data_IF_635586983517
#
_entry.id   IF_635586983517
#
_cell.length_a   1.000
_cell.length_b   1.000
_cell.length_c   1.000
_cell.angle_alpha   90.00
_cell.angle_beta   90.00
_cell.angle_gamma   90.00
#
_symmetry.space_group_name_H-M   'P 1'
#
loop_
_entity.id
_entity.type
_entity.pdbx_description
1 polymer ?
#
# COMPACT_ATOMS: atom_id res chain seq x y z
N UNK A 1 38.86 13.79 8.12
CA UNK A 1 39.04 13.97 6.68
C UNK A 1 38.36 12.11 6.01
N UNK A 2 38.77 11.22 7.24
CA UNK A 2 37.90 9.56 7.00
C UNK A 2 36.63 9.76 7.04
N UNK A 3 35.64 10.00 7.75
CA UNK A 3 34.12 10.33 8.04
C UNK A 3 33.49 10.61 7.03
N UNK A 4 34.31 12.01 6.57
CA UNK A 4 33.71 12.56 5.19
C UNK A 4 33.42 11.55 4.15
N UNK A 5 34.36 11.32 3.54
CA UNK A 5 35.09 10.07 2.96
C UNK A 5 34.13 9.07 2.51
N UNK A 6 33.13 8.46 4.12
CA UNK A 6 32.89 7.07 4.28
C UNK A 6 31.41 7.99 3.75
N UNK A 7 30.60 9.36 4.37
CA UNK A 7 29.44 9.02 3.87
C UNK A 7 29.49 9.94 2.13
N UNK A 8 30.62 10.23 1.82
CA UNK A 8 30.26 10.61 0.53
C UNK A 8 30.65 9.46 -0.65
N UNK A 9 30.72 8.08 0.26
CA UNK A 9 30.59 6.85 -0.69
C UNK A 9 29.65 6.61 -0.33
N UNK A 10 29.11 6.34 0.69
CA UNK A 10 27.35 6.21 1.13
C UNK A 10 26.49 6.74 0.28
N UNK A 11 26.66 8.07 0.47
CA UNK A 11 25.81 9.30 -0.82
C UNK A 11 25.83 8.85 -2.29
N UNK A 12 27.22 8.57 -2.96
CA UNK A 12 27.48 8.01 -3.95
C UNK A 12 26.54 6.44 -4.34
N UNK A 13 26.99 5.22 -3.52
CA UNK A 13 26.39 4.10 -3.34
C UNK A 13 24.92 4.14 -3.55
N UNK A 14 23.97 5.05 -2.49
CA UNK A 14 22.30 5.29 -2.23
C UNK A 14 21.96 5.72 -3.82
N UNK A 15 22.92 6.59 -4.78
CA UNK A 15 22.54 7.12 -5.86
C UNK A 15 22.64 6.17 -7.01
N UNK A 16 23.79 5.32 -6.46
CA UNK A 16 24.32 4.26 -8.00
C UNK A 16 23.03 3.11 -8.18
N UNK A 17 22.55 2.91 -6.60
CA UNK A 17 21.51 1.72 -6.46
C UNK A 17 20.46 2.22 -6.75
N UNK A 18 19.63 3.56 -6.54
CA UNK A 18 18.52 4.11 -7.15
C UNK A 18 18.68 4.38 -8.76
N UNK A 19 19.78 5.14 -9.27
CA UNK A 19 20.30 5.09 -10.41
C UNK A 19 20.07 3.35 -11.20
N UNK A 20 20.35 2.36 -10.57
CA UNK A 20 20.47 1.07 -11.61
C UNK A 20 18.69 0.57 -11.21
N UNK A 21 18.15 0.89 -10.06
CA UNK A 21 16.77 0.50 -10.10
C UNK A 21 16.06 1.53 -11.20
N UNK A 22 16.29 2.35 -11.67
CA UNK A 22 15.47 3.07 -12.75
C UNK A 22 15.91 2.80 -14.16
N UNK A 23 17.06 2.59 -14.22
CA UNK A 23 17.18 1.76 -15.80
C UNK A 23 16.92 0.32 -15.62
N UNK A 24 16.33 -0.17 -14.57
CA UNK A 24 15.53 -1.78 -14.83
C UNK A 24 13.83 -1.68 -14.77
N UNK A 25 13.86 -0.93 -15.24
CA UNK A 25 12.20 -0.83 -15.12
C UNK A 25 11.57 -1.08 -13.72
N UNK A 26 12.05 -0.42 -12.31
CA UNK A 26 11.58 -1.17 -11.18
C UNK A 26 10.99 0.71 -10.65
N UNK A 27 10.25 0.57 -10.23
CA UNK A 27 9.32 1.87 -9.66
C UNK A 27 9.21 1.52 -8.10
N UNK A 28 9.41 2.26 -7.08
CA UNK A 28 9.53 2.40 -5.92
C UNK A 28 8.76 3.35 -5.51
N UNK A 29 7.58 3.11 -4.89
CA UNK A 29 6.40 4.12 -4.09
C UNK A 29 5.96 3.87 -2.34
N UNK A 30 6.14 4.66 -1.79
CA UNK A 30 5.53 5.14 -0.54
C UNK A 30 4.24 6.18 -0.52
N UNK A 31 3.11 5.95 0.28
CA UNK A 31 2.45 6.30 -0.16
C UNK A 31 1.50 6.34 1.26
N UNK A 32 1.00 7.47 1.78
CA UNK A 32 0.21 7.55 3.18
C UNK A 32 -1.28 8.16 2.70
N UNK A 33 -1.72 7.51 3.16
CA UNK A 33 -3.59 8.03 3.07
C UNK A 33 -4.43 8.12 4.01
N UNK A 34 -5.53 8.25 4.38
CA UNK A 34 -6.45 7.98 4.74
C UNK A 34 -8.24 7.80 4.27
N UNK A 35 -9.12 7.32 4.97
CA UNK A 35 -10.30 6.96 4.61
C UNK A 35 -11.54 7.39 5.44
N UNK A 36 -12.42 7.27 4.62
CA UNK A 36 -14.05 7.43 5.11
C UNK A 36 -14.48 6.26 5.44
N UNK A 37 -14.28 5.43 6.57
CA UNK A 37 -15.29 3.96 6.69
C UNK A 37 -17.03 4.47 6.58
N UNK A 38 -16.97 3.35 5.52
CA UNK A 38 -18.84 3.27 5.28
C UNK A 38 -19.32 2.14 6.27
N UNK A 39 -18.99 1.37 7.31
CA UNK A 39 -19.07 0.29 8.26
C UNK A 39 -18.88 0.84 9.35
N UNK A 40 -20.19 0.74 10.48
CA UNK A 40 -19.94 0.74 11.60
C UNK A 40 -19.18 -0.24 12.56
N UNK A 41 -18.04 -0.02 13.18
CA UNK A 41 -17.85 1.02 13.65
C UNK A 41 -16.88 2.15 12.72
N UNK A 42 -16.94 3.12 12.69
CA UNK A 42 -16.22 4.67 12.07
C UNK A 42 -15.15 5.00 12.26
N UNK A 43 -14.13 3.88 12.09
CA UNK A 43 -12.68 4.42 12.76
C UNK A 43 -12.04 5.01 11.50
N UNK A 44 -11.59 6.25 11.09
CA UNK A 44 -11.17 6.40 10.07
C UNK A 44 -9.56 6.11 10.43
N UNK A 45 -9.36 5.30 9.12
CA UNK A 45 -8.16 4.26 9.16
C UNK A 45 -7.00 5.01 8.16
N UNK A 46 -5.60 5.03 8.42
CA UNK A 46 -4.44 5.37 8.43
C UNK A 46 -3.81 4.60 7.82
N UNK A 47 -3.43 4.83 6.65
CA UNK A 47 -2.73 3.88 5.86
C UNK A 47 -1.88 4.32 4.95
N UNK A 48 -0.66 3.50 5.29
CA UNK A 48 0.67 3.56 5.05
C UNK A 48 0.86 2.46 4.02
N UNK A 49 1.82 2.90 2.79
CA UNK A 49 1.75 1.44 2.10
C UNK A 49 3.07 1.77 1.12
N UNK A 50 3.68 0.61 0.89
CA UNK A 50 5.05 0.87 0.02
C UNK A 50 4.96 -0.26 -0.86
N UNK A 51 5.10 0.08 -2.12
CA UNK A 51 4.79 -0.66 -3.57
C UNK A 51 6.40 -0.77 -4.11
N UNK A 52 6.62 -2.10 -4.72
CA UNK A 52 7.65 -2.29 -5.39
C UNK A 52 7.03 -2.71 -6.75
N UNK A 53 7.41 -2.20 -7.86
CA UNK A 53 6.64 -2.48 -8.74
C UNK A 53 7.60 -1.93 -10.06
N UNK A 54 7.19 -3.22 -11.13
CA UNK A 54 8.16 -3.32 -12.53
C UNK A 54 7.28 -3.03 -13.49
N UNK A 55 7.70 -1.64 -14.40
CA UNK A 55 6.87 -1.63 -15.35
C UNK A 55 7.07 -2.70 -16.58
N UNK A 56 6.23 -3.33 -17.13
CA UNK A 56 6.21 -4.42 -18.12
C UNK A 56 6.03 -3.94 -19.73
N UNK A 57 4.99 -2.98 -19.55
CA UNK A 57 4.99 -2.08 -21.11
C UNK A 57 4.85 -0.92 -20.79
N UNK A 58 5.17 0.04 -21.97
CA UNK A 58 3.94 1.68 -21.73
C UNK A 58 3.44 2.18 -20.93
N UNK A 59 2.08 1.40 -20.33
CA UNK A 59 0.80 1.54 -19.63
C UNK A 59 0.97 0.23 -18.65
N UNK A 60 1.46 -0.64 -18.27
CA UNK A 60 1.45 -1.59 -17.10
C UNK A 60 2.42 -1.55 -16.08
N UNK A 61 2.36 -1.33 -15.32
CA UNK A 61 3.20 -2.08 -14.08
C UNK A 61 2.70 -2.64 -12.86
N UNK A 62 3.41 -4.04 -12.78
CA UNK A 62 3.03 -5.41 -12.22
C UNK A 62 3.87 -5.14 -10.91
N UNK A 63 3.40 -5.27 -9.39
CA UNK A 63 4.43 -5.59 -8.24
C UNK A 63 3.54 -5.98 -7.03
N UNK A 64 4.86 -5.99 -6.38
CA UNK A 64 3.92 -6.46 -5.00
C UNK A 64 3.66 -5.43 -4.00
N UNK A 65 3.14 -5.11 -3.04
CA UNK A 65 3.14 -4.26 -1.38
C UNK A 65 3.01 -4.24 -0.41
N UNK A 66 3.38 -3.80 0.51
CA UNK A 66 3.00 -3.96 1.64
C UNK A 66 2.90 -2.93 2.75
N UNK A 67 1.73 -2.84 3.64
CA UNK A 67 1.76 -1.64 4.50
C UNK A 67 1.59 -1.62 5.72
N UNK A 68 0.96 -0.71 6.32
CA UNK A 68 0.37 -0.65 7.85
C UNK A 68 -1.04 0.15 7.60
N UNK A 69 -2.07 -0.61 7.94
CA UNK A 69 -3.36 -0.01 8.11
C UNK A 69 -3.79 -0.21 9.60
N UNK A 70 -3.89 1.07 10.07
CA UNK A 70 -4.82 1.12 11.60
C UNK A 70 -5.93 2.12 11.20
N UNK A 71 -6.82 0.49 11.32
CA UNK A 71 -7.89 0.59 12.20
C UNK A 71 -8.20 0.38 13.74
N UNK A 72 -9.08 -0.34 14.52
CA UNK A 72 -8.95 -0.29 15.38
C UNK A 72 -7.97 -1.59 15.65
N UNK A 73 -7.09 -2.28 15.10
CA UNK A 73 -5.95 -2.66 15.50
C UNK A 73 -4.89 -2.56 14.07
N UNK A 74 -3.49 -2.54 14.31
CA UNK A 74 -2.71 -2.95 13.13
C UNK A 74 -2.53 -4.21 12.65
N UNK A 75 -2.82 -3.79 11.35
CA UNK A 75 -2.76 -4.46 10.32
C UNK A 75 -1.49 -4.43 9.27
N UNK A 76 -1.08 -5.56 8.55
CA UNK A 76 -0.13 -5.73 7.98
C UNK A 76 -0.68 -5.93 6.48
N UNK A 77 -1.02 -5.36 5.82
CA UNK A 77 -1.96 -6.37 4.19
C UNK A 77 -0.36 -6.63 3.35
N UNK A 78 -0.39 -7.42 2.91
CA UNK A 78 0.87 -8.31 1.58
C UNK A 78 -0.39 -8.44 0.65
N UNK A 79 0.13 -8.06 -0.97
CA UNK A 79 -0.91 -7.46 -1.91
C UNK A 79 0.12 -7.67 -3.19
N UNK A 80 -0.41 -8.05 -4.39
CA UNK A 80 -0.46 -8.15 -5.48
C UNK A 80 -0.94 -6.09 -6.04
N UNK A 81 0.08 -5.67 -6.64
CA UNK A 81 0.02 -4.76 -6.92
C UNK A 81 -0.42 -4.80 -9.06
N UNK A 82 -1.58 -4.30 -9.30
CA UNK A 82 -1.43 -3.85 -10.44
C UNK A 82 -1.51 -1.95 -10.91
N UNK A 83 -0.71 -1.65 -11.92
CA UNK A 83 -0.71 -0.41 -12.03
C UNK A 83 -1.14 -0.33 -14.12
N UNK A 84 -2.11 0.70 -14.13
CA UNK A 84 -2.64 0.88 -15.29
C UNK A 84 -2.07 2.36 -15.93
N UNK A 85 -1.44 2.87 -16.61
CA UNK A 85 -0.95 4.12 -17.15
C UNK A 85 -2.31 4.69 -18.07
N UNK A 86 -3.34 5.18 -18.17
CA UNK A 86 -4.43 5.61 -18.97
C UNK A 86 -3.67 6.45 -20.10
N UNK A 87 -3.61 8.42 -19.51
CA UNK A 87 -3.26 9.24 -20.51
C UNK A 87 -2.33 9.89 -19.65
N UNK A 88 -1.67 10.52 -20.30
CA UNK A 88 0.06 11.67 -19.97
C UNK A 88 -0.68 12.58 -20.57
N UNK A 89 -0.27 13.80 -19.83
CA UNK A 89 -0.48 15.20 -20.13
C UNK A 89 0.88 15.98 -19.86
N UNK A 90 1.77 15.99 -20.61
CA UNK A 90 3.23 16.07 -20.14
C UNK A 90 3.38 16.23 -19.02
N UNK A 91 3.58 16.36 -17.48
CA UNK A 91 4.46 16.45 -16.14
C UNK A 91 3.15 15.28 -15.46
N UNK A 92 1.60 15.62 -16.02
CA UNK A 92 0.55 14.72 -15.72
C UNK A 92 0.18 13.35 -15.97
N UNK A 93 0.20 12.34 -15.26
CA UNK A 93 0.27 10.99 -16.03
C UNK A 93 -1.26 10.41 -15.09
N UNK A 94 -2.55 10.18 -15.68
CA UNK A 94 -3.86 9.49 -15.08
C UNK A 94 -3.03 7.72 -14.91
N UNK A 95 -3.55 7.60 -14.06
CA UNK A 95 -3.51 6.02 -13.41
C UNK A 95 -4.47 5.32 -12.74
N UNK A 96 -4.93 3.90 -13.70
CA UNK A 96 -5.73 3.32 -12.73
C UNK A 96 -5.33 1.52 -11.52
N UNK A 97 -5.36 1.40 -10.83
CA UNK A 97 -4.43 0.55 -9.84
C UNK A 97 -5.50 -0.14 -9.34
N UNK A 98 -4.96 -1.44 -9.05
CA UNK A 98 -5.60 -2.45 -8.42
C UNK A 98 -4.55 -3.34 -7.41
N UNK A 99 -5.45 -3.47 -6.04
CA UNK A 99 -4.83 -4.00 -5.30
C UNK A 99 -5.13 -5.20 -4.61
N UNK A 100 -4.72 -6.53 -4.99
CA UNK A 100 -5.35 -7.59 -4.14
C UNK A 100 -4.16 -8.33 -3.52
N UNK A 101 -4.60 -8.61 -2.54
CA UNK A 101 -3.92 -9.44 -1.34
C UNK A 101 -4.83 -10.17 0.04
N UNK A 102 -4.00 -10.14 1.17
CA UNK A 102 -4.20 -10.50 2.12
C UNK A 102 -3.36 -9.86 3.56
N UNK A 103 -3.51 -10.08 4.89
CA UNK A 103 -3.21 -10.00 5.92
C UNK A 103 -2.32 -10.84 6.50
N UNK A 104 -1.17 -10.53 6.73
CA UNK A 104 -0.02 -11.90 7.27
C UNK A 104 -0.53 -12.27 8.75
N UNK A 105 -1.23 -11.64 9.81
CA UNK A 105 -1.77 -11.57 11.07
C UNK A 105 -3.13 -12.26 11.22
N UNK A 106 -3.80 -11.99 10.24
CA UNK A 106 -5.54 -12.25 10.16
C UNK A 106 -5.84 -12.87 8.57
N UNK A 107 -6.63 -14.15 9.01
CA UNK A 107 -7.08 -14.83 7.68
C UNK A 107 -8.19 -13.57 6.97
N UNK A 108 -7.53 -13.35 6.42
CA UNK A 108 -8.68 -12.10 5.68
C UNK A 108 -8.46 -11.17 3.79
N UNK A 109 -9.33 -11.37 3.21
CA UNK A 109 -9.21 -10.72 1.89
C UNK A 109 -9.18 -9.05 2.05
N UNK A 110 -7.77 -8.88 1.14
CA UNK A 110 -7.51 -7.51 1.00
C UNK A 110 -8.20 -7.25 -0.85
N UNK A 111 -8.75 -6.38 -1.15
CA UNK A 111 -9.04 -5.84 -2.46
C UNK A 111 -9.30 -4.04 -2.31
N UNK A 112 -8.51 -3.58 -3.44
CA UNK A 112 -8.33 -2.00 -2.99
C UNK A 112 -8.08 -1.54 -4.88
N UNK A 113 -9.27 -1.45 -5.16
CA UNK A 113 -8.97 -0.69 -6.89
C UNK A 113 -8.85 0.85 -6.60
N UNK A 114 -8.44 1.75 -7.42
CA UNK A 114 -8.49 2.85 -7.05
C UNK A 114 -7.55 3.76 -8.67
N UNK A 115 -8.06 5.16 -8.44
CA UNK A 115 -7.93 5.69 -9.30
C UNK A 115 -7.09 6.95 -9.52
N UNK A 116 -5.74 7.15 -10.11
CA UNK A 116 -5.27 8.34 -9.04
C UNK A 116 -4.61 9.11 -10.26
N UNK A 117 -3.41 9.93 -9.83
CA UNK A 117 -2.69 11.29 -11.05
C UNK A 117 -1.64 11.07 -10.58
N UNK A 118 -0.39 10.87 -11.33
CA UNK A 118 1.30 11.25 -11.29
C UNK A 118 1.57 12.52 -11.36
N UNK A 119 1.77 13.34 -10.72
CA UNK A 119 2.82 14.55 -11.21
C UNK A 119 4.11 14.49 -10.85
N UNK A 120 5.27 14.57 -11.52
CA UNK A 120 6.16 14.33 -11.77
C UNK A 120 6.15 13.01 -10.54
N UNK A 121 6.99 13.61 -9.01
CA UNK A 121 7.30 12.39 -8.30
C UNK A 121 6.29 12.52 -7.29
N UNK A 122 5.04 13.22 -7.30
CA UNK A 122 3.83 13.24 -6.41
C UNK A 122 3.20 11.87 -7.07
N UNK A 123 2.21 11.03 -6.38
CA UNK A 123 1.39 10.53 -6.75
C UNK A 123 0.02 10.96 -5.87
N UNK A 124 -1.25 10.67 -5.96
CA UNK A 124 -2.19 11.37 -5.69
C UNK A 124 -3.46 10.13 -6.19
N UNK A 125 -4.33 9.76 -5.48
CA UNK A 125 -5.38 8.84 -5.62
C UNK A 125 -6.31 8.62 -4.67
N UNK A 126 -7.96 7.96 -5.39
CA UNK A 126 -9.11 7.92 -4.55
C UNK A 126 -9.24 6.23 -5.18
N UNK A 127 -9.59 6.08 -4.44
CA UNK A 127 -9.82 4.41 -4.02
C UNK A 127 -11.13 3.78 -3.14
N UNK A 128 -11.20 2.80 -3.23
CA UNK A 128 -12.10 2.15 -2.84
C UNK A 128 -11.32 0.84 -1.84
N UNK A 129 -11.69 0.42 -0.90
CA UNK A 129 -10.63 -0.27 -0.43
C UNK A 129 -11.93 -1.72 0.60
N UNK A 130 -11.96 -2.68 0.31
CA UNK A 130 -12.52 -3.64 1.04
C UNK A 130 -11.71 -4.22 1.34
N UNK A 131 -12.03 -4.91 2.79
CA UNK A 131 -11.24 -6.11 3.71
C UNK A 131 -12.06 -6.46 4.62
N UNK A 132 -11.93 -8.15 4.38
CA UNK A 132 -12.72 -9.10 4.80
C UNK A 132 -11.57 -9.84 5.57
N UNK A 133 -11.56 -9.30 7.11
CA UNK A 133 -11.09 -10.14 7.96
C UNK A 133 -11.45 -11.15 8.92
N UNK A 134 -11.50 -12.26 8.89
CA UNK A 134 -11.77 -13.72 9.63
C UNK A 134 -11.62 -13.50 10.77
N UNK A 135 -11.86 -13.29 12.19
CA UNK A 135 -11.18 -13.83 13.24
C UNK A 135 -11.46 -15.20 14.46
N UNK A 136 -10.78 -15.30 15.06
CA UNK A 136 -11.04 -16.16 16.19
C UNK A 136 -10.78 -15.59 17.28
N UNK A 137 -11.11 -15.67 18.34
CA UNK A 137 -11.27 -15.11 19.56
C UNK A 137 -11.58 -16.25 20.28
N UNK A 138 -10.92 -16.67 21.09
CA UNK A 138 -11.18 -17.33 22.17
C UNK A 138 -11.18 -16.48 23.48
N UNK A 139 -12.49 -16.19 24.28
CA UNK A 139 -12.35 -16.30 25.83
C UNK A 139 -12.53 -17.47 26.37
N UNK A 140 -11.40 -17.65 27.57
CA UNK A 140 -11.09 -18.19 28.60
C UNK A 140 -11.34 -17.65 30.27
N UNK A 141 -12.90 -17.96 30.33
CA UNK A 141 -13.34 -17.97 31.76
C UNK A 141 -13.25 -18.71 31.94
N UNK A 142 -13.45 -18.93 33.66
CA UNK A 142 -12.54 -20.20 34.38
C UNK A 142 -13.86 -21.33 34.38
N UNK A 143 -14.88 -21.45 33.91
CA UNK A 143 -15.86 -22.16 33.56
C UNK A 143 -16.70 -22.81 32.23
N UNK A 144 -15.74 -22.06 31.28
CA UNK A 144 -16.65 -22.08 30.01
C UNK A 144 -15.14 -21.18 28.86
N UNK A 145 -15.02 -22.34 27.88
CA UNK A 145 -14.46 -21.87 26.74
C UNK A 145 -15.39 -21.78 25.36
N UNK A 146 -15.48 -20.37 25.03
CA UNK A 146 -16.21 -20.08 24.12
C UNK A 146 -15.33 -19.18 22.89
N UNK A 147 -14.92 -20.22 22.22
CA UNK A 147 -14.66 -19.71 20.49
C UNK A 147 -15.67 -18.56 19.84
N UNK A 148 -15.27 -17.47 19.68
CA UNK A 148 -16.72 -16.80 18.98
C UNK A 148 -15.82 -16.19 17.52
N UNK A 149 -16.00 -16.71 16.59
CA UNK A 149 -15.73 -16.53 15.27
C UNK A 149 -16.30 -15.09 14.86
N UNK A 150 -15.28 -13.91 15.04
CA UNK A 150 -15.96 -12.41 14.37
C UNK A 150 -15.62 -12.64 13.45
N UNK A 151 -16.35 -12.31 11.92
CA UNK A 151 -16.20 -11.80 10.72
C UNK A 151 -16.21 -9.93 10.83
N UNK A 152 -15.18 -9.71 10.37
CA UNK A 152 -15.42 -7.96 10.13
C UNK A 152 -15.01 -7.76 8.43
N UNK A 153 -16.28 -7.25 8.14
CA UNK A 153 -15.84 -6.94 6.43
C UNK A 153 -15.83 -5.19 6.89
N UNK A 154 -14.58 -4.36 6.10
CA UNK A 154 -14.32 -3.22 6.56
C UNK A 154 -14.31 -2.71 4.90
N UNK A 155 -15.04 -1.36 4.62
CA UNK A 155 -15.63 -0.97 3.08
C UNK A 155 -15.19 0.57 3.51
N UNK A 156 -14.10 1.19 2.65
CA UNK A 156 -13.46 2.09 3.22
C UNK A 156 -13.27 2.56 1.98
N UNK A 157 -13.58 4.44 1.38
CA UNK A 157 -13.31 5.12 0.56
C UNK A 157 -12.32 5.93 0.85
N UNK A 158 -11.10 5.43 0.35
CA UNK A 158 -9.32 5.91 0.64
C UNK A 158 -9.04 6.97 -0.58
N UNK A 159 -8.36 8.00 0.02
CA UNK A 159 -7.68 9.01 -0.14
C UNK A 159 -5.74 8.90 0.04
N UNK A 160 -4.97 8.57 -1.31
CA UNK A 160 -4.16 8.52 -0.83
C UNK A 160 -2.73 9.56 -1.55
N UNK A 161 -1.87 9.68 -0.74
CA UNK A 161 -0.86 10.56 -1.06
C UNK A 161 0.51 10.31 -1.24
N UNK A 162 1.54 9.99 -2.18
CA UNK A 162 2.62 9.16 -2.48
C UNK A 162 3.60 10.06 -3.37
N UNK A 163 4.93 9.00 -2.79
CA UNK A 163 5.86 9.89 -3.62
C UNK A 163 6.42 8.41 -4.43
N UNK A 164 6.90 8.83 -5.66
CA UNK A 164 7.89 7.56 -6.42
C UNK A 164 9.72 8.30 -6.16
N UNK A 165 9.63 7.30 -5.94
CA UNK A 165 11.42 7.03 -5.33
C UNK A 165 12.17 6.81 -6.61
#
# INVERSE_FOLDING_TARGET
>A
MKTIRIIMISCALVLATSARAQQRNYTLRATVGTGIALDVPATTPVLTQFIAAKQLSKHWALGVGTGFSLYEKPLIPIFAHANYRMARWGNVSFTAEANVGGTILHAGGYVAPSVGVNYRRYHLSVGYESQSLRRIKQNETPHFVSAYREELSHHTVTLRLGINL
#
